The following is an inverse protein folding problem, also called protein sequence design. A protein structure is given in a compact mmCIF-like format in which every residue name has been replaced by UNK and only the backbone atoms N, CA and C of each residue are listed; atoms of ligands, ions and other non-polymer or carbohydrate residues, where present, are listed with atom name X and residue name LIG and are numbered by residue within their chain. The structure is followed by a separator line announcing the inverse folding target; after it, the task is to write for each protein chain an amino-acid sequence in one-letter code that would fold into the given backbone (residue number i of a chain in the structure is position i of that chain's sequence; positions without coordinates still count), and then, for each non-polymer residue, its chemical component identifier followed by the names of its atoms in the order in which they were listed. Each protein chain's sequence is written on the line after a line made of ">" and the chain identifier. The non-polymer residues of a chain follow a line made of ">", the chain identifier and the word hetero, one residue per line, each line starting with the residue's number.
data_IF_351295776786
#
_entry.id   IF_351295776786
#
_cell.length_a   1.000
_cell.length_b   1.000
_cell.length_c   1.000
_cell.angle_alpha   90.00
_cell.angle_beta   90.00
_cell.angle_gamma   90.00
#
_symmetry.space_group_name_H-M   'P 1'
#
loop_
_entity.id
_entity.type
_entity.pdbx_description
1 polymer ?
#
# COMPACT_ATOMS: atom_id res chain seq x y z
N UNK A 1 -16.85 -0.95 -36.82
CA UNK A 1 -16.55 -1.00 -38.23
C UNK A 1 -15.05 -1.35 -38.33
N UNK A 2 -14.36 -2.47 -38.49
CA UNK A 2 -13.44 -3.45 -38.89
C UNK A 2 -12.69 -2.86 -40.44
N UNK A 3 -11.37 -2.10 -40.00
CA UNK A 3 -10.69 -1.42 -40.81
C UNK A 3 -9.17 -2.45 -40.52
N UNK A 4 -8.61 -2.16 -41.75
CA UNK A 4 -7.71 -2.74 -42.80
C UNK A 4 -6.16 -2.30 -42.09
N UNK A 5 -6.14 -1.84 -41.17
CA UNK A 5 -4.72 -1.51 -40.68
C UNK A 5 -3.93 -2.26 -39.40
N UNK A 6 -3.07 -3.06 -40.65
CA UNK A 6 -2.35 -3.84 -39.82
C UNK A 6 -2.55 -4.82 -38.62
N UNK A 7 -3.40 -5.92 -39.16
CA UNK A 7 -3.57 -6.93 -38.46
C UNK A 7 -3.06 -6.47 -36.55
N UNK A 8 -4.15 -5.96 -35.77
CA UNK A 8 -3.33 -5.66 -34.14
C UNK A 8 -3.12 -6.97 -33.45
N UNK A 9 -3.03 -8.27 -34.03
CA UNK A 9 -3.08 -9.32 -33.71
C UNK A 9 -1.49 -9.79 -34.56
N UNK A 10 -1.17 -8.99 -35.56
CA UNK A 10 0.31 -9.85 -36.58
C UNK A 10 1.45 -9.19 -35.94
N UNK A 11 1.69 -7.84 -35.27
CA UNK A 11 2.78 -7.68 -34.82
C UNK A 11 3.36 -7.14 -33.07
N UNK A 12 4.38 -7.91 -32.52
CA UNK A 12 4.75 -7.70 -31.59
C UNK A 12 5.46 -6.33 -31.40
N UNK A 13 5.45 -5.69 -30.26
CA UNK A 13 5.73 -3.96 -30.19
C UNK A 13 7.12 -3.62 -31.08
N UNK A 14 8.20 -4.61 -30.98
CA UNK A 14 9.48 -4.64 -31.15
C UNK A 14 9.64 -4.22 -33.09
N UNK A 15 8.44 -4.82 -33.79
CA UNK A 15 8.56 -5.07 -34.86
C UNK A 15 7.68 -4.23 -35.34
N UNK A 16 6.72 -3.57 -35.09
CA UNK A 16 5.77 -2.44 -35.23
C UNK A 16 6.94 -1.28 -34.99
N UNK A 17 7.79 -1.37 -34.06
CA UNK A 17 8.53 -0.28 -33.51
C UNK A 17 9.83 -0.19 -34.86
N UNK A 18 10.45 -0.63 -35.44
CA UNK A 18 11.38 -1.31 -36.67
C UNK A 18 10.78 -0.33 -37.43
N UNK A 19 9.85 -1.02 -37.68
CA UNK A 19 8.72 -0.29 -39.21
C UNK A 19 8.36 0.77 -39.21
N UNK A 20 8.22 0.87 -38.09
CA UNK A 20 7.83 2.57 -37.81
C UNK A 20 8.62 3.83 -38.11
N UNK A 21 9.95 3.40 -37.50
CA UNK A 21 11.15 4.36 -37.41
C UNK A 21 11.66 4.22 -39.01
N UNK A 22 12.14 2.93 -39.74
CA UNK A 22 11.78 2.80 -41.30
C UNK A 22 11.26 3.39 -42.30
N UNK A 23 9.84 3.63 -41.54
CA UNK A 23 8.58 3.68 -42.79
C UNK A 23 7.67 4.85 -42.04
N UNK A 24 8.11 5.43 -40.93
CA UNK A 24 6.89 6.50 -40.21
C UNK A 24 6.12 7.18 -41.47
N UNK A 25 6.68 8.02 -42.41
CA UNK A 25 6.35 8.83 -43.50
C UNK A 25 4.71 8.27 -44.42
N UNK A 26 5.07 7.06 -44.92
CA UNK A 26 4.84 6.10 -45.68
C UNK A 26 3.17 5.88 -44.87
N UNK A 27 3.21 5.38 -43.70
CA UNK A 27 2.41 4.91 -42.92
C UNK A 27 1.37 6.59 -42.43
N UNK A 28 1.82 7.47 -42.02
CA UNK A 28 1.29 8.52 -41.91
C UNK A 28 0.75 8.99 -43.20
N UNK A 29 0.91 8.56 -44.58
CA UNK A 29 0.37 9.17 -45.88
C UNK A 29 -0.90 8.21 -46.27
N UNK A 30 -0.41 6.91 -45.90
CA UNK A 30 -1.85 5.95 -46.16
C UNK A 30 -3.13 6.02 -44.90
N UNK A 31 -2.47 6.53 -43.96
CA UNK A 31 -3.60 6.70 -42.99
C UNK A 31 -4.42 8.12 -43.56
N UNK A 32 -3.68 9.02 -43.81
CA UNK A 32 -4.45 10.37 -43.98
C UNK A 32 -5.12 10.04 -45.36
N UNK A 33 -5.00 9.17 -46.48
CA UNK A 33 -5.63 9.02 -47.17
C UNK A 33 -6.87 8.23 -46.67
N UNK A 34 -6.83 6.99 -46.26
CA UNK A 34 -8.40 6.33 -45.65
C UNK A 34 -8.79 6.90 -44.49
N UNK A 35 -8.21 7.90 -43.81
CA UNK A 35 -9.13 8.73 -42.63
C UNK A 35 -9.56 9.95 -42.95
N UNK A 36 -8.79 10.76 -43.79
CA UNK A 36 -8.77 12.17 -44.43
C UNK A 36 -8.63 13.30 -43.02
N UNK A 37 -9.46 14.01 -42.97
CA UNK A 37 -9.34 14.78 -41.39
C UNK A 37 -10.04 14.22 -40.40
N UNK A 38 -10.27 13.17 -40.52
CA UNK A 38 -10.63 12.48 -39.28
C UNK A 38 -9.58 11.97 -38.04
N UNK A 39 -9.88 12.23 -36.63
CA UNK A 39 -8.74 11.45 -36.15
C UNK A 39 -8.56 9.76 -36.01
N UNK A 40 -7.43 9.60 -36.20
CA UNK A 40 -7.32 8.36 -36.34
C UNK A 40 -6.15 7.67 -35.48
N UNK A 41 -6.13 6.39 -35.11
CA UNK A 41 -5.14 6.08 -34.19
C UNK A 41 -3.89 4.94 -35.17
N UNK A 42 -2.67 5.66 -34.42
CA UNK A 42 -1.49 4.77 -35.53
C UNK A 42 -0.60 3.83 -34.62
N UNK A 43 0.44 2.82 -34.73
CA UNK A 43 0.59 2.02 -34.19
C UNK A 43 2.43 3.18 -34.07
N UNK A 44 3.02 3.90 -32.96
CA UNK A 44 4.10 4.77 -33.33
C UNK A 44 5.28 3.87 -32.71
N UNK A 45 7.07 4.65 -32.87
CA UNK A 45 8.09 4.00 -31.92
C UNK A 45 8.06 4.33 -30.66
N UNK A 46 7.10 5.23 -29.97
CA UNK A 46 6.24 5.48 -29.17
C UNK A 46 4.93 4.70 -28.36
N UNK A 47 4.61 4.11 -29.44
CA UNK A 47 3.25 3.47 -28.83
C UNK A 47 1.94 3.62 -29.45
N UNK A 48 0.82 3.06 -29.37
CA UNK A 48 -0.40 3.91 -30.07
C UNK A 48 -0.48 5.09 -29.61
N UNK A 49 -0.80 5.69 -30.62
CA UNK A 49 -0.96 7.14 -30.77
C UNK A 49 -2.36 7.77 -31.61
N UNK A 50 -2.99 8.40 -30.71
CA UNK A 50 -4.25 9.21 -31.73
C UNK A 50 -3.36 10.23 -32.27
N UNK A 51 -2.96 10.30 -33.51
CA UNK A 51 -3.47 11.38 -34.47
C UNK A 51 -4.19 12.22 -34.26
N UNK A 52 -4.39 13.71 -33.93
CA UNK A 52 -5.08 14.19 -34.27
C UNK A 52 -5.12 15.41 -35.30
N UNK A 53 -6.04 15.80 -36.56
CA UNK A 53 -6.19 16.90 -37.25
C UNK A 53 -5.72 18.22 -36.90
N UNK A 54 -4.88 18.92 -37.51
CA UNK A 54 -4.51 20.40 -37.02
C UNK A 54 -5.70 21.28 -35.96
N UNK A 55 -7.08 20.74 -37.02
CA UNK A 55 -8.18 21.48 -36.04
C UNK A 55 -7.74 21.39 -34.90
N UNK A 56 -7.65 20.40 -34.26
CA UNK A 56 -7.49 20.44 -32.49
C UNK A 56 -6.58 20.85 -31.72
N UNK A 57 -5.36 21.45 -32.78
CA UNK A 57 -4.16 22.22 -32.30
C UNK A 57 -4.94 23.24 -31.63
N UNK A 58 -5.47 23.80 -31.37
CA UNK A 58 -5.77 25.40 -30.51
C UNK A 58 -6.65 24.34 -29.29
N UNK A 59 -7.21 23.47 -29.59
CA UNK A 59 -7.76 23.02 -28.35
C UNK A 59 -7.18 22.63 -27.45
N UNK A 60 -5.93 21.68 -27.45
CA UNK A 60 -5.21 20.80 -26.52
C UNK A 60 -3.74 21.85 -26.31
N UNK A 61 -3.31 22.99 -27.11
CA UNK A 61 -2.58 23.75 -27.12
C UNK A 61 -1.91 24.78 -25.48
N UNK A 62 -2.53 24.53 -24.48
CA UNK A 62 -2.10 24.50 -23.59
C UNK A 62 -3.34 23.98 -22.21
N UNK A 63 -3.85 22.67 -23.06
CA UNK A 63 -4.69 21.87 -22.34
C UNK A 63 -3.99 21.35 -20.71
N UNK A 64 -4.61 21.34 -19.83
CA UNK A 64 -3.36 21.86 -18.12
C UNK A 64 -3.40 20.12 -18.13
N UNK A 65 -4.27 18.89 -18.48
CA UNK A 65 -4.37 17.65 -18.66
C UNK A 65 -2.95 16.95 -19.54
N UNK A 66 -2.72 17.93 -20.54
CA UNK A 66 -1.76 17.01 -21.34
C UNK A 66 -0.42 17.45 -21.09
N UNK A 67 0.41 16.30 -21.10
CA UNK A 67 2.27 16.16 -20.31
C UNK A 67 3.05 16.19 -21.62
N UNK A 68 3.71 17.05 -22.20
CA UNK A 68 4.53 16.75 -22.81
C UNK A 68 6.25 15.92 -22.69
N UNK A 69 6.23 15.67 -21.32
CA UNK A 69 6.98 14.45 -21.14
C UNK A 69 6.49 13.72 -20.41
N UNK A 70 5.32 13.34 -20.28
CA UNK A 70 4.49 12.79 -19.30
C UNK A 70 4.82 10.72 -19.71
N UNK A 71 5.69 10.63 -21.21
CA UNK A 71 5.91 9.20 -21.21
C UNK A 71 7.54 8.93 -21.22
N UNK A 72 8.39 10.08 -20.90
CA UNK A 72 9.44 10.08 -20.52
C UNK A 72 9.98 9.82 -19.13
N UNK A 73 10.93 9.02 -18.52
CA UNK A 73 11.72 8.46 -17.02
C UNK A 73 11.74 10.09 -16.61
N UNK A 74 11.24 9.90 -15.40
CA UNK A 74 11.61 10.83 -14.64
C UNK A 74 11.85 10.63 -13.31
N UNK A 75 12.45 11.23 -11.92
CA UNK A 75 13.12 10.76 -11.37
C UNK A 75 12.33 10.99 -9.65
N UNK A 76 11.64 10.15 -9.26
CA UNK A 76 10.85 10.80 -7.91
C UNK A 76 11.65 9.95 -6.37
N UNK A 77 11.59 10.89 -5.11
CA UNK A 77 12.35 10.87 -4.03
C UNK A 77 10.78 9.46 -3.70
N UNK A 78 11.66 8.17 -3.96
CA UNK A 78 10.62 7.24 -3.64
C UNK A 78 9.53 7.16 -2.02
N UNK A 79 10.71 7.26 -1.09
CA UNK A 79 9.79 7.08 0.13
C UNK A 79 8.86 8.37 0.25
N UNK A 80 8.48 9.58 0.22
CA UNK A 80 7.88 10.86 -0.18
C UNK A 80 6.96 10.74 -1.16
N UNK A 81 7.04 9.78 -2.19
CA UNK A 81 5.95 9.70 -3.42
C UNK A 81 4.61 8.65 -2.85
N UNK A 82 5.56 7.17 -1.74
CA UNK A 82 4.74 5.59 -1.38
C UNK A 82 3.80 6.71 -0.42
N UNK A 83 4.66 7.40 0.56
CA UNK A 83 4.05 7.62 1.74
C UNK A 83 2.66 8.70 1.10
N UNK A 84 2.80 9.55 0.21
CA UNK A 84 1.15 10.19 -0.43
C UNK A 84 0.55 9.28 -0.66
N UNK A 85 0.44 8.03 -1.57
CA UNK A 85 -0.02 7.01 -2.06
C UNK A 85 -0.58 6.55 -1.08
N UNK A 86 0.09 6.04 -0.13
CA UNK A 86 -0.80 5.10 1.18
C UNK A 86 -1.14 5.87 2.52
N UNK A 87 -1.37 7.31 2.29
CA UNK A 87 -1.51 8.36 3.19
C UNK A 87 -3.41 8.70 2.50
N UNK A 88 -3.22 8.49 1.11
CA UNK A 88 -4.80 9.07 0.21
C UNK A 88 -5.87 7.46 0.46
N UNK A 89 -4.81 6.14 0.35
CA UNK A 89 -5.28 4.99 -0.01
C UNK A 89 -6.15 4.94 1.79
N UNK A 90 -5.03 4.92 2.66
CA UNK A 90 -5.22 4.63 3.74
C UNK A 90 -6.51 5.52 4.57
N UNK A 91 -6.14 6.44 4.02
CA UNK A 91 -7.53 7.95 4.56
C UNK A 91 -8.83 7.45 4.31
N UNK A 92 -8.64 7.05 2.70
CA UNK A 92 -10.57 6.70 1.90
C UNK A 92 -10.92 5.85 3.03
N UNK A 93 -10.68 4.40 3.30
CA UNK A 93 -10.97 3.36 4.08
C UNK A 93 -10.80 4.52 5.60
N UNK A 94 -9.90 4.97 6.16
CA UNK A 94 -10.92 5.35 7.29
C UNK A 94 -11.58 6.58 7.74
N UNK A 95 -11.82 7.37 6.84
CA UNK A 95 -12.43 9.07 7.11
C UNK A 95 -12.96 9.17 5.93
N UNK A 96 -13.44 8.23 4.54
CA UNK A 96 -14.35 8.35 3.76
C UNK A 96 -13.35 9.26 2.47
N UNK A 97 -14.49 9.66 1.15
CA UNK A 97 -14.22 9.98 0.04
C UNK A 97 -13.83 11.44 0.41
N UNK A 98 -14.72 12.31 1.14
CA UNK A 98 -14.71 13.45 2.12
C UNK A 98 -13.55 14.25 2.21
N UNK A 99 -12.73 13.27 2.99
CA UNK A 99 -11.53 13.53 3.31
C UNK A 99 -10.10 12.88 2.93
N UNK A 100 -9.78 11.61 2.07
CA UNK A 100 -8.94 11.41 1.71
C UNK A 100 -8.43 11.79 0.80
N UNK A 101 -8.74 13.07 -0.09
CA UNK A 101 -7.99 14.00 -0.87
C UNK A 101 -7.51 15.66 -0.23
N UNK A 102 -7.50 15.65 0.88
CA UNK A 102 -7.59 16.96 1.85
C UNK A 102 -6.68 17.06 2.10
N UNK A 103 -5.52 18.42 1.38
CA UNK A 103 -3.86 18.22 1.83
C UNK A 103 -3.52 18.78 3.00
N UNK A 104 -4.83 18.96 4.08
CA UNK A 104 -4.72 19.26 5.35
C UNK A 104 -4.90 18.21 6.06
N UNK A 105 -5.96 17.27 6.18
CA UNK A 105 -6.23 16.08 6.60
C UNK A 105 -4.64 15.12 6.37
N UNK A 106 -4.03 14.78 5.08
CA UNK A 106 -3.30 14.36 4.45
C UNK A 106 -2.13 14.73 5.36
N UNK A 107 -1.44 16.25 5.37
CA UNK A 107 -0.37 16.95 5.72
C UNK A 107 -0.61 16.48 7.65
N UNK A 108 -1.57 16.30 8.37
CA UNK A 108 -1.41 16.13 9.89
C UNK A 108 -1.36 14.76 10.01
N UNK A 109 -1.97 13.37 9.19
CA UNK A 109 -2.36 12.24 9.45
C UNK A 109 -0.51 11.63 9.00
N UNK A 110 0.33 12.25 8.02
CA UNK A 110 1.71 12.03 7.44
C UNK A 110 2.49 12.41 8.95
N UNK A 111 2.17 13.74 9.25
CA UNK A 111 3.29 14.29 9.93
C UNK A 111 2.95 13.55 11.82
N UNK A 112 2.03 13.60 12.22
CA UNK A 112 1.65 13.36 13.34
C UNK A 112 2.33 12.64 13.88
N UNK A 113 2.40 11.54 12.82
CA UNK A 113 3.32 9.82 13.68
C UNK A 113 4.89 10.38 13.49
N UNK A 114 5.29 11.02 12.94
CA UNK A 114 6.48 11.12 13.22
C UNK A 114 6.93 12.48 14.18
N UNK A 115 5.65 13.20 14.51
CA UNK A 115 5.66 14.00 16.11
C UNK A 115 5.55 13.28 17.29
N UNK A 116 5.47 12.16 17.35
CA UNK A 116 4.62 11.56 18.23
C UNK A 116 5.78 10.90 18.78
N UNK A 117 6.25 10.04 17.76
CA UNK A 117 7.48 9.51 18.07
C UNK A 117 8.93 10.39 18.59
N UNK A 118 9.16 11.40 17.53
CA UNK A 118 10.34 12.28 18.32
C UNK A 118 9.60 12.76 19.57
N UNK A 119 8.66 13.29 19.79
CA UNK A 119 7.96 14.09 21.03
C UNK A 119 8.06 12.61 22.29
N UNK A 120 7.91 11.58 21.98
CA UNK A 120 8.10 10.18 22.50
C UNK A 120 9.95 10.29 23.21
N UNK A 121 10.36 9.95 22.26
CA UNK A 121 11.69 10.20 22.92
C UNK A 121 12.42 11.39 23.38
N UNK A 122 12.02 13.07 22.88
CA UNK A 122 12.32 14.05 24.14
C UNK A 122 11.67 13.94 25.23
N UNK A 123 10.42 13.27 25.47
CA UNK A 123 9.82 13.41 26.87
C UNK A 123 10.51 12.40 27.97
N UNK A 124 10.57 11.30 27.27
CA UNK A 124 10.90 10.07 28.76
C UNK A 124 12.46 10.47 28.75
N UNK A 125 13.18 11.19 28.03
CA UNK A 125 14.43 11.94 28.12
C UNK A 125 14.36 12.38 29.88
N UNK A 126 13.32 12.84 29.84
CA UNK A 126 12.76 13.45 31.06
C UNK A 126 11.96 12.57 32.24
N UNK A 127 12.89 12.54 33.57
CA UNK A 127 11.94 11.84 34.99
C UNK A 127 10.10 11.90 34.82
N UNK A 128 9.74 10.83 35.11
CA UNK A 128 8.69 10.36 35.00
C UNK A 128 7.84 12.10 35.60
N UNK A 129 8.22 11.94 36.84
CA UNK A 129 7.44 13.41 37.40
C UNK A 129 7.39 14.28 37.06
N UNK A 130 8.42 14.91 35.90
CA UNK A 130 8.58 16.41 35.50
C UNK A 130 7.91 16.33 34.23
N UNK A 131 7.44 14.76 33.57
CA UNK A 131 6.77 15.00 32.60
C UNK A 131 5.59 16.02 32.17
N UNK A 132 5.20 15.93 33.08
CA UNK A 132 3.67 17.01 32.81
C UNK A 132 3.90 18.01 32.91
N UNK A 133 5.19 19.04 33.69
CA UNK A 133 5.27 20.23 33.69
C UNK A 133 5.98 20.52 32.85
N UNK A 134 6.95 19.72 31.86
CA UNK A 134 8.04 19.91 30.15
C UNK A 134 7.20 19.72 29.43
N UNK A 135 5.99 19.09 29.06
CA UNK A 135 5.44 18.56 27.93
C UNK A 135 5.07 20.13 27.35
N UNK A 136 4.19 21.10 28.02
CA UNK A 136 4.27 22.29 27.21
C UNK A 136 5.33 23.00 26.79
N UNK A 137 6.51 22.66 26.76
CA UNK A 137 7.85 23.90 26.65
C UNK A 137 8.59 22.88 25.36
N UNK A 138 8.26 21.26 25.35
CA UNK A 138 8.63 20.98 24.34
C UNK A 138 7.73 21.23 23.00
N UNK A 139 8.64 21.45 22.15
CA UNK A 139 7.92 22.28 20.94
C UNK A 139 7.44 21.06 19.63
N UNK A 140 7.89 19.50 19.82
CA UNK A 140 7.14 18.51 19.50
C UNK A 140 5.64 18.33 19.82
N UNK A 141 5.95 18.27 21.48
CA UNK A 141 4.57 18.14 22.65
C UNK A 141 3.40 18.79 22.23
N UNK A 142 4.27 20.35 21.49
CA UNK A 142 2.90 21.37 21.68
C UNK A 142 2.57 21.22 20.56
N UNK A 143 3.07 20.61 19.33
CA UNK A 143 3.12 20.48 17.94
C UNK A 143 1.59 19.41 17.65
N UNK A 144 2.07 18.29 18.31
CA UNK A 144 1.10 17.24 18.53
C UNK A 144 -0.71 17.74 19.03
N UNK A 145 -0.41 18.38 20.00
CA UNK A 145 -1.83 19.18 20.21
C UNK A 145 -2.35 20.16 19.54
N UNK A 146 -1.89 20.94 18.72
CA UNK A 146 -2.11 21.67 17.92
C UNK A 146 -2.75 20.89 16.61
N UNK A 147 -1.63 19.66 16.55
CA UNK A 147 -2.25 18.58 14.78
C UNK A 147 -3.70 18.14 15.60
N UNK A 148 -3.53 17.77 17.00
CA UNK A 148 -4.86 17.22 17.33
C UNK A 148 -6.46 18.39 17.33
N UNK A 149 -6.08 19.57 17.66
CA UNK A 149 -7.09 20.25 17.51
C UNK A 149 -7.40 20.34 15.91
N UNK A 150 -6.39 20.88 15.19
CA UNK A 150 -6.70 20.43 13.63
C UNK A 150 -7.23 19.60 13.10
N UNK A 151 -6.82 18.14 13.56
CA UNK A 151 -7.89 17.01 13.20
C UNK A 151 -9.64 16.96 13.30
N UNK A 152 -9.41 17.39 14.61
CA UNK A 152 -10.47 17.90 15.14
C UNK A 152 -11.52 18.84 14.57
N UNK A 153 -11.40 20.00 13.98
CA UNK A 153 -11.39 21.06 12.70
C UNK A 153 -11.58 20.69 11.47
N UNK A 154 -11.03 19.65 11.26
CA UNK A 154 -11.55 19.11 9.46
C UNK A 154 -12.26 17.89 9.69
N UNK A 155 -12.11 17.21 10.90
CA UNK A 155 -13.29 16.22 10.87
C UNK A 155 -14.34 16.62 11.42
N UNK A 156 -14.69 17.63 11.83
CA UNK A 156 -16.01 18.10 12.99
C UNK A 156 -16.83 18.44 11.71
N UNK A 157 -16.95 18.88 10.36
CA UNK A 157 -17.87 19.22 9.19
C UNK A 157 -18.60 17.68 9.12
N UNK A 158 -17.63 16.93 8.62
CA UNK A 158 -18.32 15.35 8.25
C UNK A 158 -18.80 14.77 8.95
N UNK A 159 -18.72 14.60 10.19
CA UNK A 159 -19.23 14.06 11.70
C UNK A 159 -20.53 14.88 11.74
N UNK A 160 -21.02 16.25 11.49
CA UNK A 160 -21.94 16.99 11.71
C UNK A 160 -22.82 16.41 10.29
N UNK A 161 -22.33 16.77 9.47
CA UNK A 161 -23.01 15.97 7.91
C UNK A 161 -23.64 14.69 8.17
N UNK A 162 -22.70 13.70 8.77
CA UNK A 162 -23.37 12.30 8.83
C UNK A 162 -24.54 12.25 9.69
N UNK A 163 -24.35 12.89 10.88
CA UNK A 163 -25.29 13.43 12.18
C UNK A 163 -26.70 13.40 11.89
N UNK A 164 -26.45 14.88 10.81
CA UNK A 164 -27.83 15.91 10.29
C UNK A 164 -28.25 14.78 9.08
N UNK A 165 -27.53 13.93 8.63
CA UNK A 165 -28.68 13.33 7.32
C UNK A 165 -29.42 11.71 8.33
N UNK A 166 -28.57 11.49 9.23
CA UNK A 166 -28.93 10.57 9.84
C UNK A 166 -30.55 11.04 10.86
N UNK A 167 -30.32 12.43 11.64
CA UNK A 167 -31.68 13.10 12.07
C UNK A 167 -32.88 12.91 11.12
N UNK A 168 -32.11 13.73 9.68
CA UNK A 168 -33.64 13.76 8.61
C UNK A 168 -34.34 12.72 8.54
N UNK A 169 -33.49 11.40 8.14
CA UNK A 169 -33.93 10.26 8.11
C UNK A 169 -34.90 9.75 9.41
N UNK A 170 -34.72 9.84 10.47
CA UNK A 170 -35.52 9.72 11.70
C UNK A 170 -36.35 10.40 11.77
N UNK A 171 -36.89 11.68 11.60
CA UNK A 171 -37.89 12.39 11.70
C UNK A 171 -38.39 12.34 10.28
N UNK A 172 -38.16 11.71 9.05
CA UNK A 172 -38.76 11.70 8.25
C UNK A 172 -39.35 9.93 7.96
N UNK A 173 -40.01 9.59 9.13
CA UNK A 173 -40.53 8.21 8.86
C UNK A 173 -41.99 7.86 8.45
N UNK A 174 -42.04 8.02 7.33
CA UNK A 174 -43.23 7.28 6.03
C UNK A 174 -43.27 7.27 4.81
N UNK A 175 -42.04 7.79 3.76
CA UNK A 175 -42.61 7.25 2.48
C UNK A 175 -40.69 6.98 1.56
N UNK A 176 -41.09 5.92 1.27
CA UNK A 176 -40.02 4.60 0.30
C UNK A 176 -38.75 4.50 0.79
N UNK A 177 -38.83 3.56 0.85
CA UNK A 177 -37.85 2.24 1.04
C UNK A 177 -36.25 3.21 1.39
N UNK A 178 -35.77 2.53 2.45
CA UNK A 178 -34.38 3.28 2.99
C UNK A 178 -33.46 3.16 1.96
N UNK A 179 -33.01 3.98 1.90
CA UNK A 179 -31.73 4.32 1.27
C UNK A 179 -31.00 4.69 2.24
N UNK A 180 -30.48 4.31 3.71
CA UNK A 180 -29.83 5.28 4.91
C UNK A 180 -27.82 4.81 3.80
N UNK A 181 -27.79 5.82 3.93
CA UNK A 181 -26.28 6.25 3.35
C UNK A 181 -25.19 5.35 4.23
N UNK A 182 -25.06 3.99 3.91
CA UNK A 182 -24.42 3.25 4.60
C UNK A 182 -22.70 3.46 4.31
N UNK A 183 -22.48 4.08 5.18
CA UNK A 183 -20.85 4.27 5.03
C UNK A 183 -19.98 3.18 5.31
N UNK A 184 -19.44 3.03 3.98
CA UNK A 184 -17.85 2.14 4.67
C UNK A 184 -16.83 2.01 4.48
N UNK A 185 -16.89 3.04 5.88
CA UNK A 185 -15.35 3.32 6.54
C UNK A 185 -15.41 3.10 7.67
N UNK A 186 -13.96 3.44 8.79
CA UNK A 186 -13.81 3.23 10.04
C UNK A 186 -14.56 3.82 10.68
N UNK A 187 -14.91 5.35 10.43
CA UNK A 187 -15.61 6.42 10.85
C UNK A 187 -16.99 5.87 11.55
N UNK A 188 -17.75 5.29 10.64
CA UNK A 188 -19.58 4.11 10.55
C UNK A 188 -18.72 3.04 11.66
N UNK A 189 -18.15 2.59 11.07
CA UNK A 189 -17.43 1.10 11.67
C UNK A 189 -17.15 1.42 13.54
N UNK A 190 -16.35 2.49 13.76
CA UNK A 190 -16.56 2.75 14.96
C UNK A 190 -17.43 3.32 15.83
N UNK A 191 -18.52 3.91 15.61
CA UNK A 191 -19.50 4.78 15.88
C UNK A 191 -20.74 3.36 16.20
N UNK A 192 -20.87 2.61 15.03
CA UNK A 192 -21.61 1.19 15.79
C UNK A 192 -20.94 0.21 16.65
N UNK A 193 -19.59 -0.03 16.45
CA UNK A 193 -18.82 -0.30 17.72
C UNK A 193 -19.17 -0.06 18.91
N UNK A 194 -19.19 0.82 19.11
CA UNK A 194 -18.63 1.67 20.28
C UNK A 194 -20.34 2.09 21.12
N UNK A 195 -21.50 2.02 20.73
CA UNK A 195 -22.66 2.37 20.69
C UNK A 195 -22.70 0.24 21.17
N UNK A 196 -22.54 -0.45 20.40
CA UNK A 196 -22.74 -1.85 20.56
C UNK A 196 -21.92 -2.22 21.85
N UNK A 197 -20.71 -1.58 22.33
CA UNK A 197 -20.18 -1.56 23.49
C UNK A 197 -20.64 -0.18 24.72
N UNK A 198 -21.69 0.29 24.48
CA UNK A 198 -22.08 1.64 25.48
C UNK A 198 -21.13 2.43 26.13
N UNK A 199 -19.88 2.62 24.44
CA UNK A 199 -18.72 3.61 24.87
C UNK A 199 -19.28 4.88 23.61
N UNK A 200 -20.29 5.11 23.47
CA UNK A 200 -20.55 6.27 22.75
C UNK A 200 -19.91 7.51 22.98
N UNK A 201 -19.67 8.00 23.92
CA UNK A 201 -18.69 9.12 24.23
C UNK A 201 -16.90 9.06 23.86
N UNK A 202 -16.55 7.52 23.10
CA UNK A 202 -15.22 7.83 22.28
C UNK A 202 -14.63 8.82 21.52
N UNK A 203 -13.16 9.22 21.65
CA UNK A 203 -12.74 10.11 21.22
C UNK A 203 -12.80 9.78 19.39
N UNK A 204 -13.65 10.18 19.02
CA UNK A 204 -13.10 10.07 17.50
C UNK A 204 -12.11 10.48 16.56
N UNK A 205 -11.46 11.45 17.18
CA UNK A 205 -10.05 12.48 16.61
C UNK A 205 -9.02 11.09 16.89
N UNK A 206 -8.82 11.06 18.69
CA UNK A 206 -7.48 10.11 19.05
C UNK A 206 -8.06 9.10 18.43
N UNK A 207 -8.92 8.03 17.95
CA UNK A 207 -9.42 6.93 17.47
C UNK A 207 -8.63 7.42 15.49
N UNK A 208 -8.89 7.93 15.00
CA UNK A 208 -8.31 8.34 13.94
C UNK A 208 -6.88 8.96 13.49
N UNK A 209 -6.95 9.54 14.65
CA UNK A 209 -5.60 9.73 14.58
C UNK A 209 -4.31 8.18 14.84
N UNK A 210 -4.90 7.57 15.82
CA UNK A 210 -4.21 6.41 15.93
C UNK A 210 -4.21 5.38 14.79
N UNK A 211 -5.66 5.30 14.32
CA UNK A 211 -5.50 4.36 12.76
C UNK A 211 -4.20 5.07 12.21
N UNK A 212 -3.88 6.07 11.68
CA UNK A 212 -3.23 6.62 10.90
C UNK A 212 -1.75 6.40 11.23
N UNK A 213 -1.64 6.98 12.53
CA UNK A 213 0.00 6.30 13.05
C UNK A 213 0.14 4.58 13.05
N UNK A 214 -0.84 3.94 13.15
CA UNK A 214 -0.85 2.39 13.05
C UNK A 214 -0.37 1.91 11.45
N UNK A 215 -1.16 2.57 10.35
CA UNK A 215 -1.13 2.13 9.28
C UNK A 215 -0.47 2.63 8.53
N UNK A 216 -0.33 3.91 8.40
CA UNK A 216 1.07 4.90 7.08
C UNK A 216 1.92 4.77 7.30
N UNK A 217 2.75 4.53 7.87
CA UNK A 217 4.36 4.84 8.16
C UNK A 217 4.67 2.87 7.36
N UNK A 218 4.14 2.66 8.55
CA UNK A 218 4.24 0.78 8.15
C UNK A 218 3.99 0.38 6.73
N UNK A 219 2.61 0.81 6.33
CA UNK A 219 2.69 0.41 4.95
C UNK A 219 3.34 0.90 3.92
N UNK A 220 3.40 1.83 4.33
CA UNK A 220 4.67 2.85 3.45
C UNK A 220 5.98 2.26 3.20
N UNK A 221 6.42 2.08 4.24
CA UNK A 221 8.08 1.53 4.75
C UNK A 221 8.11 0.02 3.79
N UNK A 222 6.99 -0.81 4.41
CA UNK A 222 7.10 -2.32 3.60
C UNK A 222 6.49 -2.41 1.70
N UNK A 223 5.56 -1.09 1.62
CA UNK A 223 5.73 -0.85 0.49
C UNK A 223 7.06 -0.77 -0.33
N UNK A 224 7.45 0.57 0.02
CA UNK A 224 9.08 0.89 -0.60
C UNK A 224 9.92 -0.15 -0.18
N UNK A 225 10.06 -0.96 0.55
CA UNK A 225 11.29 -1.90 0.45
C UNK A 225 10.71 -2.82 -0.47
N UNK A 226 9.69 -3.51 -0.64
CA UNK A 226 9.34 -4.31 -1.61
C UNK A 226 9.34 -3.51 -3.31
N UNK A 227 9.29 -2.36 -3.28
CA UNK A 227 9.70 -1.65 -4.96
C UNK A 227 11.51 -1.53 -4.90
N UNK A 228 12.12 -1.52 -3.70
CA UNK A 228 13.33 -1.71 -4.17
C UNK A 228 13.60 -2.98 -4.71
N UNK A 229 13.56 -3.61 -3.41
CA UNK A 229 13.98 -5.63 -4.09
C UNK A 229 13.55 -5.68 -5.52
N UNK A 230 12.06 -5.38 -5.94
CA UNK A 230 11.75 -5.67 -7.30
C UNK A 230 12.65 -4.64 -8.31
N UNK A 231 13.31 -3.96 -7.75
CA UNK A 231 13.66 -3.03 -8.84
C UNK A 231 15.38 -3.63 -8.93
N UNK A 232 16.02 -4.14 -8.11
CA UNK A 232 16.95 -5.16 -8.13
C UNK A 232 17.05 -6.37 -9.06
N UNK A 233 16.08 -6.40 -8.63
CA UNK A 233 15.07 -8.17 -9.39
C UNK A 233 14.43 -8.18 -10.61
N UNK A 234 14.66 -7.16 -11.53
CA UNK A 234 13.53 -6.76 -12.60
C UNK A 234 12.55 -7.70 -13.38
N UNK A 235 13.29 -8.94 -13.40
CA UNK A 235 12.98 -10.44 -13.61
C UNK A 235 11.82 -11.07 -13.52
N UNK A 236 11.14 -10.63 -12.08
CA UNK A 236 10.02 -11.01 -11.45
C UNK A 236 8.85 -10.01 -12.26
N UNK A 237 9.40 -8.60 -12.36
CA UNK A 237 8.23 -7.97 -12.70
C UNK A 237 7.31 -8.37 -14.21
N UNK A 238 8.09 -8.80 -15.11
CA UNK A 238 7.32 -9.19 -16.08
C UNK A 238 6.24 -10.49 -15.65
N UNK A 239 6.66 -11.53 -14.81
CA UNK A 239 5.57 -12.28 -13.91
C UNK A 239 5.15 -11.76 -13.37
N UNK A 240 4.88 -10.62 -12.44
CA UNK A 240 3.62 -10.48 -11.58
C UNK A 240 2.40 -9.51 -12.33
N UNK A 241 3.26 -8.82 -13.74
CA UNK A 241 2.08 -8.10 -14.60
C UNK A 241 1.69 -9.23 -15.26
N UNK A 242 1.83 -10.22 -15.48
CA UNK A 242 0.97 -11.64 -16.08
C UNK A 242 0.09 -11.86 -15.14
N UNK A 243 0.52 -12.00 -13.90
CA UNK A 243 -0.32 -12.64 -12.45
C UNK A 243 -1.13 -11.93 -12.51
N UNK A 244 -1.31 -10.44 -11.94
CA UNK A 244 -2.05 -9.49 -12.01
C UNK A 244 -3.42 -9.33 -13.35
N UNK A 245 -2.85 -9.08 -14.38
CA UNK A 245 -3.15 -9.38 -15.50
C UNK A 245 -4.23 -10.51 -15.81
N UNK A 246 -4.35 -12.00 -15.43
CA UNK A 246 -4.71 -13.34 -15.68
C UNK A 246 -5.88 -13.31 -14.10
N UNK A 247 -5.41 -12.84 -12.97
CA UNK A 247 -6.54 -12.61 -11.92
C UNK A 247 -7.20 -12.32 -12.49
N UNK A 248 -6.50 -10.51 -12.39
CA UNK A 248 -7.76 -9.56 -12.42
C UNK A 248 -8.97 -9.63 -13.25
N UNK A 249 -8.73 -10.33 -14.57
CA UNK A 249 -9.96 -10.60 -15.93
C UNK A 249 -10.55 -11.55 -15.35
N UNK A 250 -10.29 -12.62 -14.43
CA UNK A 250 -11.03 -13.68 -14.27
C UNK A 250 -11.78 -13.00 -12.57
N UNK A 251 -11.33 -12.38 -11.65
CA UNK A 251 -11.91 -12.14 -10.64
C UNK A 251 -12.06 -10.56 -10.34
N UNK A 252 -11.56 -9.78 -11.11
CA UNK A 252 -12.02 -8.12 -11.22
C UNK A 252 -11.80 -7.59 -9.72
N UNK A 253 -11.94 -6.78 -9.41
CA UNK A 253 -11.22 -5.72 -7.85
C UNK A 253 -11.94 -6.50 -6.22
N UNK A 254 -11.64 -7.64 -6.77
CA UNK A 254 -12.31 -8.50 -5.24
C UNK A 254 -11.41 -8.60 -4.20
N UNK A 255 -12.00 -9.18 -3.16
CA UNK A 255 -10.92 -9.75 -1.88
C UNK A 255 -9.98 -11.23 -2.51
N UNK A 256 -11.25 -12.20 -3.06
CA UNK A 256 -10.65 -13.31 -3.96
C UNK A 256 -9.54 -13.17 -5.03
N UNK A 257 -9.46 -11.98 -5.87
CA UNK A 257 -8.28 -11.53 -6.61
C UNK A 257 -7.14 -11.55 -5.67
N UNK A 258 -6.84 -10.52 -4.54
CA UNK A 258 -6.24 -9.75 -4.00
C UNK A 258 -5.34 -11.58 -3.30
N UNK A 259 -6.13 -12.94 -3.30
CA UNK A 259 -5.91 -13.75 -2.34
C UNK A 259 -5.14 -14.44 -3.43
N UNK A 260 -5.63 -14.74 -4.67
CA UNK A 260 -5.20 -15.39 -5.82
C UNK A 260 -3.71 -14.82 -6.37
N UNK A 261 -3.42 -13.39 -6.47
CA UNK A 261 -1.95 -12.83 -6.40
C UNK A 261 -0.80 -13.90 -5.49
N UNK A 262 -0.74 -15.10 -5.43
CA UNK A 262 0.48 -15.84 -4.96
C UNK A 262 1.82 -15.31 -5.18
N UNK A 263 2.15 -14.85 -6.75
CA UNK A 263 3.57 -14.37 -6.75
C UNK A 263 3.58 -13.00 -5.76
N UNK A 264 2.84 -12.41 -5.72
CA UNK A 264 2.85 -11.00 -5.59
C UNK A 264 2.74 -10.52 -4.26
N UNK A 265 1.77 -11.82 -3.80
CA UNK A 265 2.02 -12.02 -1.87
C UNK A 265 3.36 -12.65 -1.24
N UNK A 266 4.23 -13.49 -2.51
CA UNK A 266 5.46 -14.17 -1.86
C UNK A 266 6.33 -13.35 -1.79
N UNK A 267 6.37 -12.08 -3.00
CA UNK A 267 7.12 -10.57 -3.15
C UNK A 267 7.40 -10.03 -2.10
N UNK A 268 6.13 -9.63 -1.59
CA UNK A 268 5.91 -8.92 -0.58
C UNK A 268 6.54 -9.83 1.03
N UNK A 269 5.99 -10.82 0.94
CA UNK A 269 6.25 -11.65 2.45
C UNK A 269 7.63 -11.87 2.45
N UNK A 270 8.40 -11.95 1.03
CA UNK A 270 9.92 -12.22 0.90
C UNK A 270 10.67 -10.72 1.20
N UNK A 271 10.23 -9.73 0.91
CA UNK A 271 10.56 -8.28 0.82
C UNK A 271 10.75 -8.01 2.68
N UNK A 272 9.88 -8.35 3.40
CA UNK A 272 9.23 -8.72 4.76
C UNK A 272 10.09 -9.84 5.74
N UNK A 273 10.34 -10.73 5.29
CA UNK A 273 11.35 -11.36 5.76
C UNK A 273 12.55 -10.89 6.07
N UNK A 274 13.08 -10.82 5.02
CA UNK A 274 14.72 -10.42 4.91
C UNK A 274 14.81 -8.63 5.87
N UNK A 275 14.01 -8.02 5.93
CA UNK A 275 13.59 -6.39 6.47
C UNK A 275 12.30 -6.58 7.14
N UNK A 276 12.23 -6.75 8.02
CA UNK A 276 10.57 -7.31 9.45
C UNK A 276 10.95 -5.42 9.42
N UNK A 277 9.58 -5.06 10.16
CA UNK A 277 9.12 -3.84 10.31
C UNK A 277 9.61 -4.02 11.77
N UNK A 278 11.11 -3.49 12.44
CA UNK A 278 11.31 -3.39 13.62
C UNK A 278 10.64 -1.68 14.64
N UNK A 279 11.06 -2.06 15.50
CA UNK A 279 10.26 -0.92 16.44
C UNK A 279 11.28 -0.88 17.69
N UNK A 280 12.00 -0.28 17.47
CA UNK A 280 13.28 -0.09 19.13
C UNK A 280 14.88 0.68 18.74
N UNK A 281 15.81 0.15 19.58
CA UNK A 281 16.99 0.58 19.23
C UNK A 281 18.48 -0.45 19.73
N UNK A 282 19.17 -1.06 18.57
CA UNK A 282 20.59 -1.53 18.38
C UNK A 282 21.48 -1.23 17.19
N UNK A 283 22.71 -0.55 17.93
CA UNK A 283 23.55 0.09 17.02
C UNK A 283 25.08 -0.40 16.63
N UNK A 284 24.52 -1.68 16.22
CA UNK A 284 25.79 -2.87 15.42
C UNK A 284 25.14 -3.41 13.62
N UNK A 285 26.38 -3.63 13.39
CA UNK A 285 26.31 -3.89 11.79
C UNK A 285 25.41 -5.24 11.29
N UNK A 286 25.27 -5.59 12.16
CA UNK A 286 23.93 -6.93 11.74
C UNK A 286 22.90 -6.73 12.79
N UNK A 287 22.15 -6.75 11.73
CA UNK A 287 20.51 -6.65 12.14
C UNK A 287 19.88 -8.02 13.10
N UNK A 288 20.20 -7.77 13.88
CA UNK A 288 19.40 -8.52 14.87
C UNK A 288 17.93 -8.13 15.65
N UNK A 289 17.20 -8.04 14.72
CA UNK A 289 15.83 -7.44 15.29
C UNK A 289 14.99 -7.86 16.61
N UNK A 290 15.35 -7.67 17.30
CA UNK A 290 14.07 -8.29 18.58
C UNK A 290 12.80 -7.55 18.88
N UNK A 291 12.07 -8.60 18.52
CA UNK A 291 10.41 -8.44 18.41
C UNK A 291 9.74 -8.62 19.53
N UNK A 292 8.36 -8.42 19.53
CA UNK A 292 7.53 -8.70 20.43
C UNK A 292 7.71 -8.65 22.31
N UNK A 293 8.39 -7.27 22.33
CA UNK A 293 8.61 -6.54 23.93
C UNK A 293 7.89 -7.09 24.69
N UNK A 294 7.94 -7.47 26.18
CA UNK A 294 7.20 -7.67 26.96
C UNK A 294 8.07 -7.71 28.44
N UNK A 295 7.06 -6.99 29.23
CA UNK A 295 7.92 -6.85 30.78
C UNK A 295 7.16 -8.66 31.21
N UNK A 296 7.90 -9.18 32.29
CA UNK A 296 7.49 -10.59 32.89
C UNK A 296 6.64 -9.74 34.30
N UNK A 297 5.63 -10.37 34.60
CA UNK A 297 4.60 -10.34 35.34
C UNK A 297 4.64 -10.49 36.76
N UNK A 298 5.75 -11.92 36.54
CA UNK A 298 5.57 -12.85 37.66
C UNK A 298 6.68 -14.12 37.13
N UNK A 299 7.04 -14.53 38.18
CA UNK A 299 8.53 -15.40 37.74
C UNK A 299 7.38 -16.45 37.04
N UNK A 300 8.07 -17.07 36.22
CA UNK A 300 7.63 -18.60 35.36
C UNK A 300 8.96 -18.90 34.74
N UNK A 301 9.28 -20.31 34.45
CA UNK A 301 10.13 -21.23 33.64
C UNK A 301 9.84 -21.69 32.31
N UNK A 302 10.50 -21.22 31.29
CA UNK A 302 10.30 -21.93 30.34
C UNK A 302 10.73 -23.21 29.91
N UNK A 303 10.67 -23.88 28.84
CA UNK A 303 10.75 -25.64 28.67
C UNK A 303 11.93 -25.71 29.00
N UNK A 304 12.76 -25.41 28.25
CA UNK A 304 14.30 -25.35 28.75
C UNK A 304 14.92 -24.97 30.39
N UNK A 305 14.14 -24.78 31.08
CA UNK A 305 14.61 -24.37 32.52
C UNK A 305 14.90 -23.28 33.19
N UNK A 306 15.21 -22.68 31.92
CA UNK A 306 15.66 -20.69 32.40
C UNK A 306 14.34 -20.29 32.91
N UNK A 307 14.65 -19.95 34.03
CA UNK A 307 14.01 -18.68 34.77
C UNK A 307 13.80 -17.65 34.47
N UNK A 308 12.67 -17.05 33.81
CA UNK A 308 12.36 -15.58 34.22
C UNK A 308 11.51 -14.96 35.08
N UNK A 309 12.20 -13.82 35.38
CA UNK A 309 11.74 -13.07 36.67
C UNK A 309 10.99 -12.02 37.14
N UNK A 310 10.16 -11.55 37.42
CA UNK A 310 9.28 -10.65 37.68
C UNK A 310 10.14 -9.60 37.35
N UNK A 311 9.62 -8.22 36.35
CA UNK A 311 10.39 -7.34 35.87
C UNK A 311 11.65 -7.42 34.85
N UNK A 312 11.44 -8.70 34.54
CA UNK A 312 12.53 -8.78 33.19
C UNK A 312 11.75 -8.34 31.86
N UNK A 313 12.78 -7.86 31.27
CA UNK A 313 12.42 -6.89 29.75
C UNK A 313 12.66 -8.30 28.75
N UNK A 314 11.70 -8.56 28.09
CA UNK A 314 12.34 -9.66 27.05
C UNK A 314 12.00 -9.07 25.61
N UNK A 315 12.69 -9.63 24.56
CA UNK A 315 12.39 -9.05 23.43
C UNK A 315 12.62 -11.03 22.42
N UNK A 316 12.12 -11.09 21.57
CA UNK A 316 12.48 -12.19 20.88
C UNK A 316 13.09 -11.79 19.33
N UNK A 317 14.15 -12.66 19.42
CA UNK A 317 15.12 -12.31 17.97
C UNK A 317 14.48 -12.85 17.00
N UNK A 318 14.60 -12.29 15.65
CA UNK A 318 13.90 -12.79 14.60
C UNK A 318 15.49 -13.52 13.28
N UNK A 319 15.95 -14.01 14.03
CA UNK A 319 16.90 -14.87 13.36
C UNK A 319 16.24 -16.23 12.51
N UNK A 320 15.54 -16.63 13.01
CA UNK A 320 14.38 -17.81 12.46
C UNK A 320 14.21 -17.25 10.76
N UNK A 321 14.08 -16.03 10.75
CA UNK A 321 13.98 -15.62 9.09
C UNK A 321 14.88 -15.72 8.85
N UNK A 322 15.72 -16.03 9.24
CA UNK A 322 16.79 -15.86 8.39
C UNK A 322 17.71 -17.01 8.76
N UNK A 323 17.02 -18.81 8.98
CA UNK A 323 17.76 -19.60 9.21
C UNK A 323 17.62 -20.71 8.23
N UNK A 324 18.92 -20.73 7.95
CA UNK A 324 19.39 -21.67 7.04
C UNK A 324 18.65 -23.23 6.38
N UNK A 325 18.45 -23.85 7.90
CA UNK A 325 17.61 -24.85 7.69
C UNK A 325 15.85 -24.84 7.90
N UNK A 326 15.67 -23.34 7.97
CA UNK A 326 14.20 -23.50 7.17
C UNK A 326 14.23 -22.75 6.03
N UNK A 327 14.95 -21.85 5.71
CA UNK A 327 15.29 -20.81 4.41
C UNK A 327 16.28 -21.26 4.03
N UNK A 328 16.48 -22.05 2.38
CA UNK A 328 17.50 -21.82 1.55
C UNK A 328 18.18 -20.72 1.06
N UNK A 329 19.31 -20.31 1.31
CA UNK A 329 19.97 -19.16 1.24
C UNK A 329 19.16 -18.10 1.25
N UNK A 330 19.41 -18.01 2.81
CA UNK A 330 18.38 -17.18 3.98
C UNK A 330 18.57 -15.97 3.51
N UNK A 331 19.88 -14.88 3.26
CA UNK A 331 20.20 -13.59 2.97
C UNK A 331 20.05 -13.34 1.26
N UNK A 332 19.61 -14.25 0.75
CA UNK A 332 19.50 -14.17 -0.96
C UNK A 332 17.83 -13.64 -0.80
N UNK A 333 17.40 -13.08 -1.56
CA UNK A 333 16.05 -12.66 -2.13
C UNK A 333 15.51 -13.31 -2.88
N UNK A 334 14.34 -13.94 -2.74
CA UNK A 334 13.52 -15.19 -3.63
C UNK A 334 12.25 -14.40 -3.67
N UNK A 335 11.74 -13.52 -4.26
CA UNK A 335 10.23 -13.39 -4.43
C UNK A 335 9.57 -14.70 -4.63
N UNK A 336 9.33 -15.60 -5.30
CA UNK A 336 9.14 -17.07 -5.49
C UNK A 336 9.18 -18.04 -4.21
N UNK A 337 9.91 -17.71 -2.87
CA UNK A 337 10.17 -18.34 -2.19
C UNK A 337 9.32 -18.90 -1.63
N UNK A 338 8.01 -17.98 -0.99
CA UNK A 338 6.17 -18.64 -0.68
C UNK A 338 5.57 -18.90 -1.05
N UNK A 339 5.73 -18.84 -2.74
CA UNK A 339 5.29 -19.03 -3.21
C UNK A 339 5.14 -20.48 -4.03
N UNK A 340 6.82 -21.14 -4.10
CA UNK A 340 7.69 -22.28 -4.00
C UNK A 340 6.78 -23.39 -2.78
N UNK A 341 6.95 -22.41 -1.84
CA UNK A 341 6.65 -23.39 0.03
C UNK A 341 4.72 -23.85 -0.26
N UNK A 342 4.22 -22.69 -0.55
CA UNK A 342 2.81 -23.34 -0.74
C UNK A 342 2.55 -24.37 -1.94
N UNK A 343 3.38 -24.41 -3.00
CA UNK A 343 3.27 -25.35 -4.03
C UNK A 343 3.72 -26.71 -3.51
N UNK A 344 4.22 -27.08 -2.60
CA UNK A 344 4.71 -27.99 -1.87
C UNK A 344 3.70 -28.97 -1.84
N UNK A 345 3.92 -30.78 -2.33
CA UNK A 345 2.65 -31.06 -2.16
C UNK A 345 2.30 -31.68 -0.78
N UNK A 346 3.20 -31.28 0.36
CA UNK A 346 3.07 -31.83 2.03
C UNK A 346 2.05 -30.77 2.61
N UNK A 347 0.87 -31.32 2.81
CA UNK A 347 -0.30 -30.75 3.79
C UNK A 347 0.42 -30.20 4.77
N UNK A 348 -0.33 -29.02 5.39
CA UNK A 348 -0.51 -28.33 6.64
C UNK A 348 0.77 -27.26 6.91
N UNK A 349 1.94 -27.30 6.81
CA UNK A 349 3.02 -26.32 7.51
C UNK A 349 2.85 -25.39 6.65
N UNK A 350 3.23 -25.33 5.23
CA UNK A 350 3.73 -24.21 4.47
C UNK A 350 2.37 -23.76 3.91
N UNK A 351 0.76 -24.23 3.50
CA UNK A 351 -0.18 -23.95 2.48
C UNK A 351 -0.79 -22.60 3.53
N UNK A 352 -0.84 -22.62 4.56
CA UNK A 352 -1.33 -20.94 5.98
C UNK A 352 -0.29 -20.25 6.16
N UNK A 353 1.23 -20.59 6.09
CA UNK A 353 2.28 -20.17 6.89
C UNK A 353 2.78 -19.24 6.00
N UNK A 354 2.80 -19.45 4.61
CA UNK A 354 3.35 -19.17 3.32
C UNK A 354 2.27 -17.66 3.13
N UNK A 355 1.13 -17.56 3.07
CA UNK A 355 0.29 -16.22 2.91
C UNK A 355 1.18 -15.10 3.81
N UNK A 356 0.85 -13.84 3.12
CA UNK A 356 2.10 -12.90 3.94
C UNK A 356 1.02 -12.43 4.89
N UNK A 357 -0.16 -12.48 5.24
CA UNK A 357 -1.01 -12.30 6.67
C UNK A 357 -0.78 -13.28 7.74
N UNK A 358 0.10 -14.15 7.46
CA UNK A 358 0.46 -15.75 8.24
C UNK A 358 1.44 -15.30 9.47
N UNK A 359 1.09 -14.99 10.47
CA UNK A 359 2.25 -15.28 11.49
C UNK A 359 2.83 -16.48 12.06
N UNK A 360 3.95 -16.75 12.25
CA UNK A 360 4.55 -18.05 13.01
C UNK A 360 5.90 -17.51 13.64
N UNK A 361 6.19 -18.85 14.48
CA UNK A 361 7.99 -18.56 14.94
C UNK A 361 8.43 -18.88 13.92
N UNK A 362 8.40 -19.01 12.91
CA UNK A 362 9.28 -18.68 11.64
C UNK A 362 9.54 -17.29 11.01
N UNK A 363 8.74 -16.74 11.26
CA UNK A 363 8.45 -15.47 10.70
C UNK A 363 7.47 -14.84 11.18
N UNK A 364 8.30 -13.62 11.77
CA UNK A 364 7.70 -12.85 12.71
C UNK A 364 6.98 -11.25 12.28
N UNK A 365 7.43 -11.04 10.48
CA UNK A 365 6.76 -9.46 10.20
C UNK A 365 6.08 -8.68 10.89
N UNK A 366 4.37 -9.66 11.42
CA UNK A 366 3.12 -8.93 11.66
C UNK A 366 3.45 -9.04 13.28
N UNK A 367 4.66 -9.61 14.12
CA UNK A 367 4.00 -10.04 15.28
C UNK A 367 3.51 -11.55 15.79
N UNK A 368 3.34 -12.12 16.66
CA UNK A 368 2.83 -13.56 16.67
C UNK A 368 1.87 -13.19 18.40
N UNK A 369 0.96 -14.40 17.94
CA UNK A 369 0.29 -14.52 19.54
C UNK A 369 -0.90 -13.64 19.58
N UNK A 370 -1.45 -12.97 20.68
CA UNK A 370 -2.69 -12.69 21.15
C UNK A 370 -2.22 -10.74 20.47
N UNK A 371 -0.76 -10.70 20.52
CA UNK A 371 -0.38 -8.87 19.80
C UNK A 371 -0.37 -9.19 18.35
N UNK A 372 -0.34 -10.49 17.93
CA UNK A 372 -0.39 -10.11 16.18
C UNK A 372 -1.07 -8.91 15.75
N UNK A 373 -0.31 -7.73 15.06
CA UNK A 373 -0.79 -7.26 14.13
C UNK A 373 -2.18 -7.03 13.59
N UNK A 374 -3.24 -6.62 14.52
CA UNK A 374 -4.43 -6.74 13.60
C UNK A 374 -4.95 -6.10 12.67
N UNK A 375 -3.91 -5.17 11.74
CA UNK A 375 -4.40 -4.68 10.59
C UNK A 375 -2.98 -5.52 9.21
N UNK A 376 -2.94 -6.24 9.62
CA UNK A 376 -1.88 -7.41 8.49
C UNK A 376 -3.21 -7.25 7.49
N UNK A 377 -4.19 -7.72 7.25
CA UNK A 377 -5.15 -8.21 6.38
C UNK A 377 -5.20 -6.64 5.43
N UNK A 378 -5.57 -5.96 6.25
CA UNK A 378 -5.33 -4.29 5.32
C UNK A 378 -4.14 -3.77 5.28
N UNK A 379 -3.20 -3.55 5.67
CA UNK A 379 -1.57 -3.43 5.23
C UNK A 379 -1.30 -4.54 3.36
N UNK A 380 -1.67 -6.02 4.33
CA UNK A 380 -1.47 -7.02 2.46
C UNK A 380 -1.77 -5.97 1.57
N UNK A 381 -3.86 -6.03 1.68
CA UNK A 381 -4.46 -6.08 0.54
C UNK A 381 -4.04 -4.30 0.20
N UNK A 382 -3.66 -3.30 0.87
CA UNK A 382 -3.39 -1.76 0.71
C UNK A 382 -2.04 -2.26 -0.32
N UNK A 383 -1.14 -2.39 0.09
CA UNK A 383 0.29 -2.68 -0.68
C UNK A 383 0.36 -3.50 -1.61
N UNK A 384 -0.71 -4.81 -1.85
CA UNK A 384 -1.16 -5.26 -3.26
C UNK A 384 -1.61 -4.51 -4.11
N UNK A 385 -2.53 -3.67 -3.91
CA UNK A 385 -3.24 -3.02 -4.75
C UNK A 385 -2.27 -1.53 -4.80
N UNK A 386 -1.58 -1.18 -4.13
CA UNK A 386 -0.64 0.02 -4.85
C UNK A 386 0.48 -0.59 -5.72
N UNK A 387 1.07 -2.11 -5.48
CA UNK A 387 1.73 -2.40 -6.24
C UNK A 387 1.05 -3.03 -8.10
N UNK A 388 -0.42 -3.30 -7.67
CA UNK A 388 -0.69 -3.55 -9.02
C UNK A 388 -0.50 -2.15 -9.83
N UNK A 389 -1.33 -1.15 -9.42
CA UNK A 389 -1.28 0.24 -10.01
C UNK A 389 0.02 0.38 -10.44
N UNK A 390 1.03 0.34 -9.31
CA UNK A 390 2.49 0.59 -9.82
C UNK A 390 3.52 0.03 -11.04
N UNK A 391 3.04 -1.83 -10.81
CA UNK A 391 3.71 -2.72 -11.92
C UNK A 391 3.02 -2.60 -12.74
N UNK A 392 1.56 -2.44 -12.88
CA UNK A 392 0.66 -2.45 -14.31
C UNK A 392 0.96 -1.00 -15.34
N UNK A 393 1.29 0.01 -14.40
CA UNK A 393 1.30 1.72 -15.03
C UNK A 393 2.62 2.21 -15.54
N UNK A 394 3.11 1.58 -14.47
CA UNK A 394 4.52 2.28 -14.77
C UNK A 394 5.81 0.96 -14.75
N UNK A 395 7.19 1.78 -15.56
CA UNK A 395 8.13 0.81 -15.75
C UNK A 395 8.86 1.72 -14.63
N UNK A 396 9.72 1.09 -13.72
CA UNK A 396 10.60 1.72 -12.40
C UNK A 396 11.78 0.69 -12.40
N UNK A 397 12.82 1.87 -12.05
CA UNK A 397 14.41 1.28 -12.26
C UNK A 397 14.83 2.41 -11.21
N UNK A 398 15.80 1.92 -10.38
CA UNK A 398 16.39 2.59 -9.06
C UNK A 398 17.49 3.58 -10.21
N UNK A 399 17.62 4.77 -9.51
CA UNK A 399 18.79 5.69 -10.50
C UNK A 399 20.14 5.58 -9.60
N UNK A 400 20.77 5.06 -10.44
CA UNK A 400 22.27 4.72 -10.51
C UNK A 400 22.63 5.73 -8.55
N UNK A 401 23.73 5.07 -8.28
CA UNK A 401 24.52 5.75 -7.14
C UNK A 401 23.14 5.88 -6.04
N UNK A 402 21.78 6.10 -5.83
CA UNK A 402 21.53 5.49 -4.32
C UNK A 402 21.49 4.59 -3.59
N UNK A 403 21.70 5.39 -2.44
CA UNK A 403 21.67 4.14 -1.10
C UNK A 403 19.92 3.74 -1.19
N UNK A 404 20.30 1.98 -1.69
CA UNK A 404 19.27 1.28 -1.00
C UNK A 404 19.57 0.55 0.56
N UNK A 405 20.72 0.85 1.31
CA UNK A 405 20.42 0.24 2.52
C UNK A 405 19.74 0.48 3.63
N UNK A 406 18.95 -0.12 4.13
CA UNK A 406 17.94 0.19 5.45
C UNK A 406 18.70 1.10 6.04
N UNK A 407 17.64 1.81 7.04
CA UNK A 407 18.50 3.00 8.03
C UNK A 407 18.06 2.07 9.35
N UNK A 408 19.03 1.77 10.48
CA UNK A 408 18.95 1.24 11.35
C UNK A 408 18.46 2.52 12.33
N UNK A 409 17.91 3.19 12.86
CA UNK A 409 17.67 3.86 13.99
C UNK A 409 17.14 3.34 15.01
N UNK A 410 18.02 2.59 15.65
CA UNK A 410 18.02 1.61 16.96
C UNK A 410 17.25 0.47 16.54
N UNK A 411 16.96 -0.67 17.41
CA UNK A 411 15.42 -2.10 17.22
C UNK A 411 14.94 -1.65 15.86
N UNK A 412 14.63 -0.10 15.61
CA UNK A 412 13.96 0.16 13.95
C UNK A 412 14.63 0.17 12.79
N UNK A 413 14.70 -0.56 11.80
CA UNK A 413 14.89 -0.25 10.57
C UNK A 413 13.75 -0.22 9.73
N UNK A 414 13.84 1.08 9.36
CA UNK A 414 13.39 1.38 8.20
C UNK A 414 14.00 1.25 6.77
N UNK A 415 13.38 1.23 5.50
CA UNK A 415 13.98 1.22 3.97
C UNK A 415 14.58 2.49 3.68
N UNK A 416 15.26 2.90 3.29
CA UNK A 416 15.86 3.66 2.66
C UNK A 416 15.70 4.64 2.62
N UNK A 417 15.43 6.30 3.30
CA UNK A 417 15.00 7.39 3.42
C UNK A 417 15.65 8.15 2.15
N UNK A 418 16.57 7.69 1.36
CA UNK A 418 17.34 8.73 0.50
C UNK A 418 17.33 8.14 -1.26
N UNK A 419 16.17 6.76 -1.33
CA UNK A 419 15.90 5.90 -2.43
C UNK A 419 15.66 7.25 -3.40
N UNK A 420 16.24 7.35 -5.16
CA UNK A 420 15.59 8.15 -6.13
C UNK A 420 14.95 6.60 -6.91
N UNK A 421 13.96 6.68 -7.53
CA UNK A 421 13.44 5.86 -8.33
C UNK A 421 12.87 6.55 -9.70
N UNK A 422 13.62 5.96 -10.48
CA UNK A 422 13.09 6.37 -12.13
C UNK A 422 11.98 5.70 -12.32
N UNK A 423 10.84 6.51 -12.61
CA UNK A 423 9.80 6.04 -13.08
C UNK A 423 9.25 6.86 -14.95
N UNK A 424 8.49 5.80 -15.05
CA UNK A 424 8.43 6.25 -16.89
C UNK A 424 6.52 5.54 -16.68
N UNK A 425 5.70 6.01 -17.14
CA UNK A 425 4.16 5.43 -17.71
C UNK A 425 4.31 4.90 -18.59
N UNK A 426 3.81 3.51 -18.51
CA UNK A 426 3.85 2.70 -20.01
C UNK A 426 2.83 2.81 -21.24
N UNK A 427 3.53 2.53 -22.14
CA UNK A 427 2.29 2.89 -23.13
C UNK A 427 1.20 1.84 -23.13
N UNK A 428 0.16 2.51 -23.40
CA UNK A 428 -1.36 1.57 -23.30
C UNK A 428 -1.21 0.35 -24.10
N UNK A 429 -0.23 -0.11 -25.14
CA UNK A 429 -0.19 -0.93 -25.67
C UNK A 429 1.03 -2.42 -24.84
N UNK A 430 1.69 -2.10 -23.97
CA UNK A 430 2.45 -2.95 -23.26
C UNK A 430 1.76 -3.20 -21.56
N UNK A 431 0.18 -2.47 -21.47
CA UNK A 431 -0.34 -3.06 -20.79
C UNK A 431 -1.35 -4.17 -20.93
N UNK A 432 -1.06 -5.13 -20.30
CA UNK A 432 -1.77 -6.42 -20.35
C UNK A 432 -3.32 -6.23 -20.05
N UNK A 433 -3.56 -5.65 -19.22
CA UNK A 433 -5.10 -5.20 -18.96
C UNK A 433 -4.96 -4.00 -18.53
N UNK A 434 -5.95 -3.14 -18.49
CA UNK A 434 -5.87 -1.21 -17.94
C UNK A 434 -7.40 -1.79 -17.02
N UNK A 435 -6.23 -1.97 -15.98
CA UNK A 435 -6.70 -2.11 -14.62
C UNK A 435 -8.05 -0.86 -14.11
N UNK A 436 -7.55 0.19 -14.48
CA UNK A 436 -8.58 1.37 -14.32
C UNK A 436 -10.27 1.01 -14.86
N UNK A 437 -10.36 0.29 -16.36
CA UNK A 437 -11.79 -0.28 -17.00
C UNK A 437 -12.19 -0.85 -15.93
N UNK A 438 -11.64 -1.88 -14.99
CA UNK A 438 -12.00 -2.85 -14.81
C UNK A 438 -12.92 -1.93 -13.27
N UNK A 439 -12.80 -0.96 -12.79
CA UNK A 439 -13.50 -0.32 -11.22
C UNK A 439 -15.01 0.09 -11.76
N UNK A 440 -15.14 0.79 -13.28
CA UNK A 440 -15.66 1.05 -13.81
C UNK A 440 -16.96 0.39 -13.79
N UNK A 441 -16.73 -0.93 -13.99
CA UNK A 441 -17.76 -2.04 -14.53
C UNK A 441 -18.61 -2.76 -12.77
N UNK A 442 -18.51 -2.24 -11.84
CA UNK A 442 -18.49 -3.17 -10.84
C UNK A 442 -19.62 -2.57 -9.67
N UNK A 443 -20.54 -1.55 -10.47
CA UNK A 443 -21.99 -0.43 -9.53
C UNK A 443 -22.76 -0.95 -9.99
N UNK A 444 -23.26 -2.79 -9.31
CA UNK A 444 -23.82 -3.31 -9.30
C UNK A 444 -24.32 -4.49 -8.09
N UNK A 445 -25.24 -4.64 -7.14
CA UNK A 445 -25.47 -4.53 -6.18
C UNK A 445 -25.34 -6.14 -6.25
N UNK A 446 -25.01 -6.75 -4.78
CA UNK A 446 -25.37 -7.88 -4.88
C UNK A 446 -24.65 -8.38 -3.18
N UNK A 447 -26.20 -8.24 -2.39
CA UNK A 447 -25.95 -8.50 -0.66
C UNK A 447 -25.69 -10.13 -0.71
N UNK A 448 -24.51 -10.42 -0.52
CA UNK A 448 -24.09 -11.45 0.14
C UNK A 448 -24.15 -11.51 1.53
N UNK A 449 -25.45 -11.79 1.98
CA UNK A 449 -25.69 -12.64 3.14
C UNK A 449 -24.44 -13.32 4.27
N UNK A 450 -24.46 -13.27 5.42
CA UNK A 450 -23.85 -14.43 6.32
C UNK A 450 -23.28 -15.78 5.71
N UNK A 451 -21.54 -15.59 5.81
CA UNK A 451 -21.21 -16.60 5.74
C UNK A 451 -19.63 -16.53 5.95
N UNK A 452 -19.50 -15.54 7.35
CA UNK A 452 -18.07 -16.03 7.75
C UNK A 452 -18.39 -16.98 9.04
N UNK A 453 -18.13 -18.02 8.93
CA UNK A 453 -17.64 -18.78 9.64
C UNK A 453 -17.04 -20.08 8.81
N UNK A 454 -16.18 -20.33 9.44
CA UNK A 454 -15.09 -21.41 9.33
C UNK A 454 -14.00 -21.22 7.79
N UNK A 455 -13.30 -19.86 8.24
CA UNK A 455 -11.59 -20.17 7.72
C UNK A 455 -10.77 -18.95 8.54
N UNK A 456 -10.87 -19.69 9.67
CA UNK A 456 -9.61 -19.71 10.65
C UNK A 456 -9.73 -21.18 11.27
N UNK A 457 -8.69 -21.73 10.84
CA UNK A 457 -7.77 -22.79 11.15
C UNK A 457 -6.34 -22.67 10.63
#
# INVERSE_FOLDING_TARGET
>A
MDSPTLERKQLTFPTAQQAFQTSSNSFLLQARKEFGIQPFRMMTDYGDAVILPTEFAGEIRNHPKLSFTGFEWHDIPLRPAMLDVVARMSSRVFVGEELCRDEHWLRITKEYTVNLFLAFTEITAWPPRLRRFVAPWIPRCRALRQQYEAAAQVLAPVLQARRAGQSELEEGKARREKKQQHYNDALEWAGQVATRRGAADYDVNKFQLTLSVAAIHTSTDLLVQTLIDLAQHPAFVPRLRAEIAAVLRKHGWTKLALYHMKLLDSCIKESQRLKPIGVGESDTDYSHEALMRRIVEEDFRLSNGLLLKKGNRIHIDTQRMRDPAIYPDPDEWDGARFAKLRAQPAPGRWESASLLVSTSVDHLGFGHGEHACPGRFFAANEVKVALCHLLMKYDLALVPGTDVRPVASGWATTCSVSVRMAMRRRPREHVELDIDDLAAGGGGGGGGGDADADLAT
#
